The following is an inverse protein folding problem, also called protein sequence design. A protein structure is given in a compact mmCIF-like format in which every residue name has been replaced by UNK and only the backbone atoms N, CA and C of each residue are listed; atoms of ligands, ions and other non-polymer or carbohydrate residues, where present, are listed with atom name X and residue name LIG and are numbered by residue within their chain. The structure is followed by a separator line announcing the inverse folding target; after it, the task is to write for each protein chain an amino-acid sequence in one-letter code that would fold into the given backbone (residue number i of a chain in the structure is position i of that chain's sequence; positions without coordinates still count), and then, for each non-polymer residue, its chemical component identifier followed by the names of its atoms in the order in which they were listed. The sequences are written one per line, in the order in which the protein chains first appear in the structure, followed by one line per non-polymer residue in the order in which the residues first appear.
data_IF_251631589203
#
_entry.id   IF_251631589203
#
_cell.length_a   1.000
_cell.length_b   1.000
_cell.length_c   1.000
_cell.angle_alpha   90.00
_cell.angle_beta   90.00
_cell.angle_gamma   90.00
#
_symmetry.space_group_name_H-M   'P 1'
#
loop_
_entity.id
_entity.type
_entity.pdbx_description
1 polymer ?
#
# COMPACT_ATOMS: atom_id res chain seq x y z
N UNK A 1 -10.67 -13.46 -23.87
CA UNK A 1 -9.37 -12.90 -23.54
C UNK A 1 -8.84 -11.38 -23.11
N UNK A 2 -8.53 -11.46 -21.88
CA UNK A 2 -8.33 -10.30 -21.20
C UNK A 2 -7.33 -9.92 -22.24
N UNK A 3 -7.79 -8.25 -22.20
CA UNK A 3 -6.49 -7.13 -22.97
C UNK A 3 -5.70 -6.54 -22.15
N UNK A 4 -5.36 -7.23 -20.67
CA UNK A 4 -5.15 -6.02 -19.72
C UNK A 4 -3.97 -6.36 -19.36
N UNK A 5 -2.81 -7.09 -19.95
CA UNK A 5 -1.60 -7.61 -19.87
C UNK A 5 -0.14 -7.16 -20.57
N UNK A 6 -0.67 -6.24 -21.78
CA UNK A 6 0.30 -5.66 -22.46
C UNK A 6 1.52 -4.54 -21.34
N UNK A 7 2.57 -4.64 -21.83
CA UNK A 7 3.68 -4.16 -21.30
C UNK A 7 3.74 -3.22 -22.05
N UNK A 8 4.04 -1.97 -21.10
CA UNK A 8 4.48 -0.73 -22.24
C UNK A 8 5.65 -0.48 -22.09
N UNK A 9 6.06 -0.82 -21.14
CA UNK A 9 7.79 -0.56 -20.67
C UNK A 9 7.94 -1.67 -19.95
N UNK A 10 9.53 -2.12 -19.57
CA UNK A 10 10.51 -2.66 -18.32
C UNK A 10 11.72 -2.05 -18.35
N UNK A 11 12.02 -1.70 -17.09
CA UNK A 11 13.76 -1.41 -16.59
C UNK A 11 14.00 -2.40 -15.82
N UNK A 12 15.24 -2.62 -15.99
CA UNK A 12 16.11 -3.42 -15.57
C UNK A 12 17.15 -2.82 -14.79
N UNK A 13 17.07 -2.66 -13.74
CA UNK A 13 18.16 -2.37 -12.22
C UNK A 13 18.77 -3.66 -11.64
N UNK A 14 19.95 -3.12 -10.85
CA UNK A 14 20.58 -4.17 -10.07
C UNK A 14 20.09 -4.95 -9.02
N UNK A 15 18.81 -3.99 -8.72
CA UNK A 15 17.87 -4.08 -7.41
C UNK A 15 16.66 -5.41 -8.30
N UNK A 16 16.49 -5.07 -9.32
CA UNK A 16 15.74 -6.21 -9.87
C UNK A 16 15.06 -5.23 -11.34
N UNK A 17 14.16 -5.84 -12.00
CA UNK A 17 12.83 -5.46 -12.93
C UNK A 17 11.49 -4.70 -12.82
N UNK A 18 11.91 -3.29 -13.30
CA UNK A 18 10.32 -2.46 -12.96
C UNK A 18 9.70 -2.97 -14.10
N UNK A 19 8.22 -3.44 -14.19
CA UNK A 19 7.67 -3.44 -15.35
C UNK A 19 6.52 -2.57 -15.46
N UNK A 20 6.26 -1.85 -16.57
CA UNK A 20 5.14 -0.51 -16.43
C UNK A 20 4.05 -1.39 -17.29
N UNK A 21 2.65 -1.86 -17.38
CA UNK A 21 1.58 -2.31 -17.91
C UNK A 21 0.89 -0.98 -19.04
N UNK A 22 0.44 -1.16 -19.96
CA UNK A 22 -0.35 -0.67 -20.23
C UNK A 22 -1.33 -0.18 -20.42
N UNK A 23 -1.66 -0.97 -19.01
CA UNK A 23 -2.79 -0.77 -18.24
C UNK A 23 -2.77 0.27 -17.18
N UNK A 24 -1.56 0.49 -17.17
CA UNK A 24 -1.15 1.44 -15.64
C UNK A 24 -0.18 1.17 -14.14
N UNK A 25 0.73 1.61 -13.64
CA UNK A 25 1.55 1.48 -12.56
C UNK A 25 2.64 0.86 -12.79
N UNK A 26 3.48 0.72 -11.58
CA UNK A 26 4.49 0.23 -11.98
C UNK A 26 4.76 -1.23 -10.61
N UNK A 27 4.89 -2.42 -11.30
CA UNK A 27 5.61 -3.99 -10.37
C UNK A 27 6.70 -4.07 -10.45
N UNK A 28 7.20 -4.24 -9.55
CA UNK A 28 8.88 -4.71 -9.00
C UNK A 28 8.55 -6.07 -9.15
N UNK A 29 9.33 -6.68 -10.11
CA UNK A 29 9.55 -8.07 -10.28
C UNK A 29 11.22 -8.33 -9.76
N UNK A 30 12.08 -9.42 -8.48
CA UNK A 30 13.21 -8.70 -8.27
C UNK A 30 13.92 -9.54 -8.79
N UNK A 31 13.86 -10.41 -9.98
CA UNK A 31 14.83 -11.18 -10.48
C UNK A 31 13.94 -11.79 -11.47
N UNK A 32 14.58 -12.13 -13.07
CA UNK A 32 14.13 -12.34 -13.50
C UNK A 32 13.50 -13.88 -14.36
N UNK A 33 13.82 -14.52 -13.08
CA UNK A 33 13.30 -16.18 -12.73
C UNK A 33 12.33 -15.85 -11.75
N UNK A 34 11.50 -14.74 -11.23
CA UNK A 34 10.48 -14.30 -10.20
C UNK A 34 9.43 -15.03 -10.75
N UNK A 35 8.32 -15.87 -10.45
CA UNK A 35 6.45 -16.22 -10.30
C UNK A 35 6.19 -15.19 -10.44
N UNK A 36 6.51 -13.61 -9.15
CA UNK A 36 5.59 -12.68 -9.20
C UNK A 36 6.30 -11.45 -9.39
N UNK A 37 5.68 -10.71 -9.91
CA UNK A 37 5.76 -9.13 -9.82
C UNK A 37 4.47 -8.25 -8.88
N UNK A 38 5.81 -7.32 -7.62
CA UNK A 38 4.74 -6.50 -7.21
C UNK A 38 4.35 -5.28 -7.29
N UNK A 39 2.98 -4.77 -7.29
CA UNK A 39 2.82 -3.33 -7.14
C UNK A 39 3.47 -2.49 -6.63
N UNK A 40 4.14 -1.65 -7.00
CA UNK A 40 4.87 -0.34 -6.16
C UNK A 40 3.56 0.40 -6.40
N UNK A 41 3.23 1.08 -4.86
CA UNK A 41 2.25 2.23 -5.13
C UNK A 41 3.06 3.89 -4.99
N UNK A 42 2.75 4.63 -5.30
CA UNK A 42 3.30 5.98 -5.30
C UNK A 42 2.70 6.72 -6.23
N UNK A 43 3.19 8.14 -6.09
CA UNK A 43 2.98 9.45 -6.65
C UNK A 43 3.49 9.10 -8.15
N UNK A 44 2.88 8.97 -9.54
CA UNK A 44 3.61 9.54 -10.43
C UNK A 44 3.51 10.92 -11.14
N UNK A 45 4.88 11.39 -11.00
CA UNK A 45 4.82 12.77 -11.44
C UNK A 45 5.58 13.21 -13.03
N UNK A 46 5.35 13.85 -13.50
CA UNK A 46 5.99 14.42 -15.02
C UNK A 46 6.70 15.55 -14.62
N UNK A 47 7.72 15.31 -14.39
CA UNK A 47 8.82 16.37 -14.57
C UNK A 47 9.42 16.84 -15.13
N UNK A 48 9.44 17.99 -16.28
CA UNK A 48 9.84 18.23 -17.28
C UNK A 48 10.47 17.64 -18.23
N UNK A 49 9.57 16.21 -19.00
CA UNK A 49 9.98 15.42 -19.27
C UNK A 49 10.66 14.00 -19.16
N UNK A 50 10.37 14.07 -17.66
CA UNK A 50 11.04 12.80 -16.94
C UNK A 50 9.62 12.61 -16.26
N UNK A 51 9.31 10.92 -16.22
CA UNK A 51 8.27 10.28 -15.43
C UNK A 51 9.70 10.01 -14.30
N UNK A 52 8.93 10.81 -12.70
CA UNK A 52 9.12 10.19 -11.74
C UNK A 52 8.35 8.99 -10.76
N UNK A 53 8.71 7.67 -10.21
CA UNK A 53 7.51 7.02 -9.52
C UNK A 53 8.09 7.39 -7.79
N UNK A 54 7.40 7.64 -7.29
CA UNK A 54 7.62 7.87 -5.87
C UNK A 54 6.98 6.36 -5.19
N UNK A 55 8.20 5.81 -4.89
CA UNK A 55 7.23 4.66 -4.08
C UNK A 55 7.77 4.59 -2.80
N UNK A 56 6.60 4.72 -1.63
CA UNK A 56 6.83 4.46 -0.34
C UNK A 56 7.08 3.07 -0.02
N UNK A 57 7.85 3.49 1.11
CA UNK A 57 8.63 1.75 1.87
C UNK A 57 8.11 1.53 3.48
N UNK A 58 8.16 0.39 3.71
CA UNK A 58 7.72 0.35 5.45
C UNK A 58 8.84 0.01 6.25
N UNK A 59 9.95 0.42 5.89
CA UNK A 59 11.35 0.57 6.55
C UNK A 59 11.19 1.77 7.40
N UNK A 60 11.17 1.35 8.45
CA UNK A 60 11.33 2.59 9.88
C UNK A 60 12.14 3.16 9.84
N UNK A 61 12.92 3.28 9.22
CA UNK A 61 14.74 3.70 8.70
C UNK A 61 14.36 4.87 7.39
N UNK A 62 13.69 4.66 6.50
CA UNK A 62 13.62 5.26 5.78
C UNK A 62 11.78 5.03 5.01
N UNK A 63 11.69 5.85 4.13
CA UNK A 63 10.33 6.55 3.85
C UNK A 63 9.86 5.92 2.28
N UNK A 64 10.90 6.39 1.60
CA UNK A 64 10.40 6.38 -0.11
C UNK A 64 11.65 5.63 -1.04
N UNK A 65 11.68 5.41 -1.97
CA UNK A 65 12.08 4.88 -3.38
C UNK A 65 11.88 5.78 -4.56
N UNK A 66 12.84 6.19 -5.04
CA UNK A 66 12.47 7.10 -6.36
C UNK A 66 12.77 6.97 -7.78
N UNK A 67 11.88 5.89 -8.28
CA UNK A 67 12.37 5.36 -9.93
C UNK A 67 11.95 6.28 -10.88
N UNK A 68 13.16 7.60 -11.12
CA UNK A 68 13.07 8.23 -12.68
C UNK A 68 13.38 7.54 -13.77
N UNK A 69 12.96 7.96 -14.59
CA UNK A 69 13.09 7.81 -15.77
C UNK A 69 12.15 8.79 -16.81
N UNK A 70 13.37 8.66 -18.22
CA UNK A 70 13.29 9.55 -19.21
C UNK A 70 13.15 8.61 -20.47
N UNK A 71 12.39 8.97 -21.23
CA UNK A 71 12.49 8.21 -22.60
C UNK A 71 11.78 9.83 -23.45
N UNK A 72 13.04 10.04 -24.67
CA UNK A 72 12.81 10.49 -25.81
C UNK A 72 13.00 9.40 -27.23
N UNK A 73 12.43 10.14 -28.01
CA UNK A 73 11.91 9.19 -29.60
C UNK A 73 12.05 7.35 -29.49
N UNK A 74 11.29 6.86 -28.23
CA UNK A 74 11.43 5.10 -28.17
C UNK A 74 12.80 5.48 -27.40
N UNK A 75 13.45 5.70 -27.01
CA UNK A 75 14.79 5.79 -26.59
C UNK A 75 14.93 6.27 -25.17
N UNK A 76 15.38 5.44 -24.03
CA UNK A 76 15.87 5.85 -22.65
C UNK A 76 17.08 6.52 -22.81
N UNK A 77 16.80 8.11 -22.58
CA UNK A 77 17.59 9.05 -21.80
C UNK A 77 18.42 8.54 -21.06
N UNK A 78 17.65 8.15 -19.86
CA UNK A 78 18.31 7.94 -18.42
C UNK A 78 17.05 6.93 -17.74
N UNK A 79 17.72 6.30 -16.86
CA UNK A 79 16.51 5.66 -15.73
C UNK A 79 17.67 5.61 -14.74
N UNK A 80 16.76 5.88 -13.23
CA UNK A 80 17.60 5.85 -12.16
C UNK A 80 16.76 5.25 -11.09
N UNK A 81 16.90 4.64 -10.19
CA UNK A 81 16.67 3.88 -9.11
C UNK A 81 17.38 4.60 -7.83
N UNK A 82 16.70 5.30 -7.44
CA UNK A 82 17.28 6.30 -5.89
C UNK A 82 16.79 5.42 -4.86
N UNK A 83 17.91 4.61 -3.93
CA UNK A 83 17.49 3.94 -2.50
C UNK A 83 17.90 4.84 -1.61
N UNK A 84 17.42 4.12 -0.47
CA UNK A 84 18.14 4.79 0.71
C UNK A 84 19.39 4.71 0.42
N UNK A 85 20.36 3.35 0.43
CA UNK A 85 21.81 2.80 0.47
C UNK A 85 22.49 3.02 -0.62
N UNK A 86 21.42 3.08 -1.88
CA UNK A 86 22.34 2.91 -3.27
C UNK A 86 21.73 3.83 -4.20
N UNK A 87 22.37 4.25 -5.45
CA UNK A 87 21.68 4.98 -6.45
C UNK A 87 22.00 3.93 -7.50
N UNK A 88 21.69 3.47 -8.18
CA UNK A 88 21.91 2.66 -9.57
C UNK A 88 20.42 3.24 -10.86
N UNK A 89 22.06 2.98 -11.86
CA UNK A 89 21.69 3.20 -12.83
C UNK A 89 20.48 2.30 -13.79
N UNK A 90 19.56 2.48 -14.56
CA UNK A 90 18.95 1.39 -14.84
C UNK A 90 19.15 1.51 -16.74
N UNK A 91 18.72 0.95 -16.86
CA UNK A 91 18.33 0.43 -18.66
C UNK A 91 16.76 0.01 -18.91
N UNK A 92 16.36 -0.20 -20.03
CA UNK A 92 15.37 -0.91 -20.79
C UNK A 92 15.65 -2.10 -21.34
N UNK A 93 14.67 -2.85 -21.15
CA UNK A 93 14.70 -4.51 -21.27
C UNK A 93 14.67 -4.36 -22.66
N UNK A 94 15.32 -5.29 -23.23
CA UNK A 94 14.86 -5.78 -24.87
C UNK A 94 13.46 -6.36 -25.32
N UNK A 95 13.19 -6.37 -26.63
CA UNK A 95 12.13 -6.71 -27.20
C UNK A 95 11.96 -8.31 -26.92
N UNK A 96 12.87 -9.17 -26.77
CA UNK A 96 12.57 -10.55 -26.69
C UNK A 96 13.16 -10.47 -24.90
N UNK A 97 13.27 -9.72 -23.68
CA UNK A 97 13.22 -10.47 -22.58
C UNK A 97 11.97 -9.56 -22.06
N UNK A 98 11.35 -8.28 -23.18
CA UNK A 98 9.78 -8.51 -22.47
C UNK A 98 8.57 -9.51 -22.98
N UNK A 99 9.07 -9.86 -24.46
CA UNK A 99 8.56 -11.03 -24.81
C UNK A 99 8.17 -11.79 -23.83
N UNK A 100 9.13 -12.55 -23.31
CA UNK A 100 9.91 -13.67 -22.19
C UNK A 100 8.76 -13.40 -20.93
N UNK A 101 8.57 -12.03 -20.58
CA UNK A 101 7.77 -11.84 -19.39
C UNK A 101 6.36 -11.38 -20.16
N UNK A 102 5.60 -11.07 -21.02
CA UNK A 102 4.70 -11.26 -21.29
C UNK A 102 4.16 -12.55 -21.67
N UNK A 103 4.99 -13.57 -22.24
CA UNK A 103 4.75 -14.98 -22.40
C UNK A 103 4.42 -15.62 -20.82
N UNK A 104 5.46 -15.23 -19.96
CA UNK A 104 5.22 -15.39 -18.59
C UNK A 104 3.63 -15.48 -17.90
N UNK A 105 3.49 -14.08 -18.33
CA UNK A 105 1.94 -13.46 -17.79
C UNK A 105 0.76 -14.15 -18.39
N UNK A 106 1.03 -14.43 -19.79
CA UNK A 106 0.02 -14.94 -20.41
C UNK A 106 -0.42 -16.16 -20.26
N UNK A 107 1.04 -16.95 -19.86
CA UNK A 107 0.58 -18.32 -19.47
C UNK A 107 0.25 -18.44 -17.71
N UNK A 108 0.15 -17.85 -17.40
CA UNK A 108 0.21 -17.52 -15.34
C UNK A 108 1.71 -18.25 -15.01
N UNK A 109 3.06 -18.26 -15.22
CA UNK A 109 3.65 -18.56 -14.34
C UNK A 109 4.22 -17.02 -13.92
N UNK A 110 3.77 -16.17 -14.55
CA UNK A 110 4.63 -14.93 -13.51
C UNK A 110 2.60 -14.38 -13.45
N UNK A 111 2.77 -14.40 -11.91
CA UNK A 111 1.32 -13.15 -11.72
C UNK A 111 1.52 -11.77 -11.22
N UNK A 112 1.15 -11.12 -11.38
CA UNK A 112 1.30 -9.37 -11.00
C UNK A 112 0.29 -9.28 -9.76
N UNK A 113 0.93 -9.56 -8.84
CA UNK A 113 0.49 -9.11 -7.41
C UNK A 113 0.12 -8.20 -7.21
N UNK A 114 -1.04 -7.59 -7.67
CA UNK A 114 -1.60 -5.96 -7.33
C UNK A 114 -2.16 -6.23 -5.84
N UNK A 115 -0.99 -5.50 -5.15
CA UNK A 115 -0.42 -5.43 -4.17
C UNK A 115 -1.34 -5.25 -3.10
N UNK A 116 -1.23 -5.52 -1.83
CA UNK A 116 -2.34 -4.98 -0.86
C UNK A 116 -2.06 -3.67 -0.92
N UNK A 117 -3.26 -2.97 -1.00
CA UNK A 117 -2.69 -1.02 -0.77
C UNK A 117 -2.70 -1.33 0.62
N UNK A 118 -1.38 -0.61 1.31
CA UNK A 118 -1.12 -0.33 2.78
C UNK A 118 -2.08 -0.22 3.66
N UNK A 119 -2.32 -0.25 4.92
CA UNK A 119 -3.69 -0.22 5.30
C UNK A 119 -3.60 1.04 5.56
N UNK A 120 -5.02 1.70 5.34
CA UNK A 120 -5.03 3.01 5.71
C UNK A 120 -6.24 3.35 6.99
N UNK A 121 -5.69 4.79 7.52
CA UNK A 121 -6.75 4.86 8.46
C UNK A 121 -7.58 5.94 8.27
N UNK A 122 -9.27 4.72 7.40
CA UNK A 122 -10.01 5.97 7.01
C UNK A 122 -10.26 6.91 7.71
N UNK A 123 -10.43 6.49 9.29
CA UNK A 123 -11.25 7.87 10.17
C UNK A 123 -10.43 7.38 11.55
N UNK A 124 -10.33 8.92 12.49
CA UNK A 124 -9.52 8.19 13.90
C UNK A 124 -11.02 9.12 14.28
N UNK A 125 -11.56 8.70 15.29
CA UNK A 125 -12.11 9.55 16.79
C UNK A 125 -11.47 9.04 17.89
N UNK A 126 -11.73 10.48 18.77
CA UNK A 126 -11.73 10.48 20.43
C UNK A 126 -12.66 11.13 21.20
N UNK A 127 -13.17 10.14 22.66
CA UNK A 127 -13.83 10.36 23.51
C UNK A 127 -13.30 11.09 24.15
N UNK A 128 -13.63 11.77 25.15
CA UNK A 128 -13.58 12.70 26.13
C UNK A 128 -12.71 11.97 27.42
N UNK A 129 -12.79 10.91 27.40
CA UNK A 129 -12.08 9.90 28.54
C UNK A 129 -11.15 9.50 27.76
N UNK A 130 -9.88 9.84 26.68
CA UNK A 130 -9.35 9.52 25.79
C UNK A 130 -9.28 8.35 25.10
N UNK A 131 -10.39 7.69 25.28
CA UNK A 131 -10.47 6.78 24.61
C UNK A 131 -10.55 6.87 22.78
N UNK A 132 -9.96 6.61 22.28
CA UNK A 132 -9.63 6.62 20.94
C UNK A 132 -10.05 5.16 19.86
N UNK A 133 -10.83 5.81 18.79
CA UNK A 133 -10.52 4.42 17.77
C UNK A 133 -10.88 5.23 16.41
N UNK A 134 -10.13 4.22 15.29
CA UNK A 134 -9.49 3.85 14.24
C UNK A 134 -10.03 2.98 13.52
N UNK A 135 -10.54 3.33 12.41
CA UNK A 135 -10.94 2.55 11.31
C UNK A 135 -10.24 2.43 10.05
N UNK A 136 -9.28 1.24 10.25
CA UNK A 136 -8.24 1.00 9.16
C UNK A 136 -8.56 -0.49 8.30
N UNK A 137 -8.65 0.43 6.91
CA UNK A 137 -8.65 -0.66 6.04
C UNK A 137 -7.88 -1.07 5.28
N UNK A 138 -7.32 -2.25 5.43
CA UNK A 138 -6.53 -3.14 4.86
C UNK A 138 -7.11 -4.16 3.87
N UNK A 139 -6.24 -4.65 2.59
CA UNK A 139 -6.44 -6.20 2.04
C UNK A 139 -5.78 -7.23 2.43
N UNK A 140 -6.90 -8.04 2.84
CA UNK A 140 -6.26 -9.76 3.42
C UNK A 140 -6.16 -10.54 3.08
N UNK A 141 -5.39 -11.37 3.17
CA UNK A 141 -5.82 -12.79 2.28
C UNK A 141 -5.07 -13.02 0.76
N UNK A 142 -5.41 -14.42 0.24
CA UNK A 142 -5.19 -14.75 -1.02
C UNK A 142 -5.76 -13.53 -2.53
N UNK A 143 -6.91 -13.25 -1.95
CA UNK A 143 -7.87 -12.75 -3.07
C UNK A 143 -7.54 -11.08 -2.97
N UNK A 144 -7.19 -10.85 -1.81
CA UNK A 144 -6.85 -9.57 -1.85
C UNK A 144 -8.22 -9.16 -1.32
N UNK A 145 -9.17 -9.19 -0.70
CA UNK A 145 -10.65 -9.09 -0.33
C UNK A 145 -10.01 -7.57 0.81
N UNK A 146 -11.51 -6.73 0.12
CA UNK A 146 -11.28 -5.30 0.97
C UNK A 146 -11.57 -5.79 2.61
N UNK A 147 -10.87 -5.90 3.33
CA UNK A 147 -11.22 -5.94 5.17
C UNK A 147 -10.99 -4.23 5.61
N UNK A 148 -11.99 -3.83 6.64
CA UNK A 148 -12.25 -2.90 7.60
C UNK A 148 -11.98 -3.42 8.85
N UNK A 149 -11.14 -2.92 9.66
CA UNK A 149 -11.17 -3.14 10.67
C UNK A 149 -11.71 -2.06 12.04
N UNK A 150 -12.04 -2.20 12.49
CA UNK A 150 -11.84 -0.69 14.07
C UNK A 150 -11.24 -1.16 15.06
N UNK A 151 -10.11 -0.66 15.45
CA UNK A 151 -9.46 -0.61 16.77
C UNK A 151 -9.65 0.71 17.86
N UNK A 152 -9.60 0.16 18.42
CA UNK A 152 -9.41 1.16 19.92
C UNK A 152 -8.93 1.14 21.37
N UNK A 153 -9.04 1.78 22.18
CA UNK A 153 -8.26 1.76 23.14
C UNK A 153 -7.64 3.03 23.44
N UNK A 154 -6.39 3.17 24.27
CA UNK A 154 -5.65 4.43 24.73
C UNK A 154 -5.06 4.35 23.15
N UNK A 155 -4.55 5.48 22.91
CA UNK A 155 -3.39 6.23 21.72
C UNK A 155 -1.89 5.22 22.07
N UNK A 156 -1.61 4.76 21.21
CA UNK A 156 -0.01 4.38 20.92
C UNK A 156 -0.38 2.51 22.01
N UNK A 157 -1.24 1.87 21.79
CA UNK A 157 -2.08 0.79 22.23
C UNK A 157 -3.33 0.48 22.01
N UNK A 158 -4.11 0.56 21.09
CA UNK A 158 -5.27 0.09 20.46
C UNK A 158 -4.92 -1.01 19.86
N UNK A 159 -6.56 -1.73 20.26
CA UNK A 159 -6.39 -3.30 19.88
C UNK A 159 -7.59 -3.32 18.89
N UNK A 160 -7.68 -4.48 17.59
CA UNK A 160 -8.92 -4.70 17.77
C UNK A 160 -9.83 -4.74 18.49
N UNK A 161 -11.34 -4.22 17.97
CA UNK A 161 -12.46 -4.14 18.59
C UNK A 161 -13.63 -4.90 18.01
N UNK A 162 -13.72 -5.45 16.85
CA UNK A 162 -14.48 -6.21 15.65
C UNK A 162 -13.75 -6.85 15.11
N UNK A 163 -14.53 -7.93 14.82
CA UNK A 163 -14.24 -9.00 13.01
C UNK A 163 -15.40 -8.64 12.11
N UNK A 164 -16.41 -7.53 12.73
CA UNK A 164 -17.14 -7.16 11.30
C UNK A 164 -17.95 -6.07 11.35
N UNK A 165 -18.67 -5.59 10.64
CA UNK A 165 -19.32 -4.29 10.70
C UNK A 165 -20.68 -4.32 9.54
N UNK A 166 -21.33 -3.32 9.62
CA UNK A 166 -22.56 -3.03 8.76
C UNK A 166 -22.10 -1.92 7.93
N UNK A 167 -21.65 -2.02 6.54
CA UNK A 167 -21.85 -0.79 5.95
C UNK A 167 -23.20 -0.34 5.81
N UNK A 168 -23.66 1.19 6.08
CA UNK A 168 -25.50 1.64 5.92
C UNK A 168 -24.99 3.09 5.92
N UNK A 169 -26.15 3.25 4.64
CA UNK A 169 -26.71 4.71 4.56
C UNK A 169 -25.05 5.69 4.54
N UNK A 170 -24.91 6.62 5.32
CA UNK A 170 -23.65 7.15 5.42
C UNK A 170 -22.60 7.31 6.45
N UNK A 171 -22.88 5.70 6.84
CA UNK A 171 -21.81 5.26 8.17
C UNK A 171 -21.38 4.26 8.23
N UNK A 172 -20.28 3.91 9.09
CA UNK A 172 -19.90 2.32 9.12
C UNK A 172 -20.21 2.20 10.84
N UNK A 173 -20.94 1.27 10.97
CA UNK A 173 -21.95 0.60 12.08
C UNK A 173 -20.98 -1.02 12.54
N UNK A 174 -20.59 -0.38 13.81
CA UNK A 174 -19.45 -1.85 14.69
C UNK A 174 -20.69 -2.19 15.36
N UNK A 175 -20.95 -3.63 15.63
CA UNK A 175 -20.81 -4.20 17.34
C UNK A 175 -19.73 -4.49 17.99
N UNK A 176 -19.70 -3.89 19.01
CA UNK A 176 -18.22 -4.60 19.42
C UNK A 176 -18.59 -5.64 20.40
N UNK A 177 -17.14 -6.34 20.88
CA UNK A 177 -17.32 -8.12 21.58
C UNK A 177 -18.64 -7.69 22.94
N UNK A 178 -18.31 -6.29 23.45
CA UNK A 178 -19.33 -6.19 24.70
C UNK A 178 -20.35 -5.75 24.54
N UNK A 179 -21.33 -5.36 23.37
CA UNK A 179 -22.16 -4.67 22.75
C UNK A 179 -22.43 -3.78 22.46
N UNK A 180 -21.15 -2.97 22.90
CA UNK A 180 -21.50 -1.82 22.47
C UNK A 180 -21.31 -1.56 21.28
N UNK A 181 -21.80 -0.39 20.34
CA UNK A 181 -22.35 0.07 19.09
C UNK A 181 -21.25 1.14 19.03
N UNK A 182 -20.72 1.42 17.80
CA UNK A 182 -19.67 2.68 17.30
C UNK A 182 -20.11 2.82 15.94
N UNK A 183 -20.39 3.95 15.63
CA UNK A 183 -20.96 4.75 14.38
C UNK A 183 -19.92 5.92 14.36
N UNK A 184 -19.19 5.57 12.81
CA UNK A 184 -18.77 6.20 12.42
C UNK A 184 -19.28 6.94 10.96
N UNK A 185 -19.56 8.10 11.08
CA UNK A 185 -20.05 8.42 9.47
C UNK A 185 -18.79 8.73 8.87
N UNK A 186 -19.05 9.10 7.37
CA UNK A 186 -17.96 9.35 6.25
C UNK A 186 -17.99 10.74 6.29
N UNK A 187 -16.95 11.08 6.81
CA UNK A 187 -16.33 12.32 7.13
C UNK A 187 -17.23 13.20 7.72
N UNK A 188 -16.91 14.37 8.13
CA UNK A 188 -17.43 15.70 8.55
C UNK A 188 -18.82 15.77 8.19
N UNK A 189 -19.50 15.09 7.93
CA UNK A 189 -20.84 15.07 6.52
C UNK A 189 -21.65 13.79 6.49
N UNK A 190 -21.97 13.22 7.69
CA UNK A 190 -22.59 12.28 7.75
C UNK A 190 -24.43 12.75 7.36
N UNK A 191 -25.40 12.31 7.12
CA UNK A 191 -26.40 12.62 6.76
C UNK A 191 -27.33 13.72 7.14
N UNK A 192 -26.18 14.20 7.98
CA UNK A 192 -26.54 15.33 8.14
C UNK A 192 -25.01 16.12 8.45
N UNK A 193 -24.99 17.54 8.10
CA UNK A 193 -23.67 18.44 8.41
C UNK A 193 -23.21 18.46 9.60
N UNK A 194 -22.16 17.65 9.97
CA UNK A 194 -21.49 17.63 10.62
C UNK A 194 -22.16 16.66 12.12
N UNK A 195 -22.65 15.19 11.65
CA UNK A 195 -22.80 14.35 12.62
C UNK A 195 -21.61 13.93 13.26
N UNK A 196 -21.82 14.25 14.46
CA UNK A 196 -20.03 13.31 15.54
C UNK A 196 -19.95 11.96 15.61
N UNK A 197 -19.24 10.87 15.42
CA UNK A 197 -18.80 9.82 15.29
C UNK A 197 -19.48 9.65 17.04
N UNK A 198 -20.06 8.41 17.23
CA UNK A 198 -20.47 7.85 18.36
C UNK A 198 -19.89 6.72 19.39
N UNK A 199 -19.65 6.37 20.80
CA UNK A 199 -19.51 5.08 20.92
C UNK A 199 -20.01 4.81 22.16
N UNK A 200 -21.06 3.45 22.08
CA UNK A 200 -22.11 3.49 22.54
C UNK A 200 -23.19 5.17 23.09
N UNK A 201 -23.31 5.45 24.17
CA UNK A 201 -23.77 7.07 24.29
C UNK A 201 -22.92 7.62 24.44
N UNK A 202 -21.86 7.86 24.04
CA UNK A 202 -20.84 8.97 24.36
C UNK A 202 -20.94 9.96 22.12
N UNK A 203 -20.64 10.84 22.82
CA UNK A 203 -20.44 11.89 21.65
C UNK A 203 -18.79 11.68 21.43
N UNK A 204 -18.22 11.14 20.20
CA UNK A 204 -16.49 11.50 19.90
C UNK A 204 -16.48 12.84 19.01
N UNK A 205 -15.38 13.25 18.70
CA UNK A 205 -14.65 14.10 17.82
C UNK A 205 -14.01 13.64 17.17
N UNK A 206 -13.52 13.43 15.84
CA UNK A 206 -13.24 13.24 14.69
C UNK A 206 -11.24 13.96 15.38
N UNK A 207 -10.34 13.07 14.71
CA UNK A 207 -8.97 13.19 15.19
C UNK A 207 -8.97 13.62 13.59
N UNK A 208 -7.85 14.33 12.94
CA UNK A 208 -6.80 14.54 11.80
C UNK A 208 -6.27 13.66 11.94
N UNK A 209 -6.03 13.40 10.67
CA UNK A 209 -4.87 12.21 10.47
C UNK A 209 -4.06 12.64 9.23
N UNK A 210 -3.45 13.22 9.75
CA UNK A 210 -2.12 13.84 9.02
C UNK A 210 -1.53 13.17 7.26
N UNK A 211 -1.04 12.05 7.78
CA UNK A 211 -0.53 11.01 7.22
C UNK A 211 -1.47 9.34 7.23
N UNK A 212 -2.15 9.43 6.34
CA UNK A 212 -3.53 8.38 6.70
C UNK A 212 -2.23 6.88 6.56
N UNK A 213 -1.67 6.94 6.04
CA UNK A 213 -0.23 5.22 6.42
C UNK A 213 0.24 4.96 7.20
N UNK A 214 0.58 6.10 8.44
CA UNK A 214 0.56 5.89 9.67
C UNK A 214 0.56 5.26 10.55
N UNK A 215 -0.10 3.94 10.92
CA UNK A 215 -0.48 3.35 11.49
C UNK A 215 0.36 3.38 12.89
N UNK A 216 1.41 3.56 13.38
CA UNK A 216 2.18 3.24 14.29
C UNK A 216 2.25 4.63 14.98
N UNK A 217 1.61 5.70 14.51
CA UNK A 217 1.08 6.78 15.11
C UNK A 217 0.39 6.58 15.99
N UNK A 218 -0.79 5.49 15.73
CA UNK A 218 -1.83 4.88 16.54
C UNK A 218 -1.20 3.66 17.35
N UNK A 219 -0.67 2.55 17.43
CA UNK A 219 -0.09 2.41 17.87
C UNK A 219 -0.55 0.68 17.19
N UNK A 220 -0.81 0.93 16.68
CA UNK A 220 -1.71 -0.69 15.71
C UNK A 220 -0.46 -1.03 15.24
N UNK A 221 -0.83 -2.78 15.26
CA UNK A 221 0.53 -3.35 14.61
C UNK A 221 -0.17 -4.42 14.16
N UNK A 222 -0.41 -4.49 12.76
CA UNK A 222 -1.30 -5.37 12.03
C UNK A 222 -0.07 -6.54 11.69
N UNK A 223 -0.78 -7.66 11.91
CA UNK A 223 0.55 -8.79 11.46
C UNK A 223 1.09 -8.29 9.76
N UNK A 224 1.81 -7.99 9.53
CA UNK A 224 2.49 -7.20 8.66
C UNK A 224 2.79 -8.49 7.35
N UNK A 225 1.93 -8.67 6.28
CA UNK A 225 1.67 -10.05 5.35
C UNK A 225 3.43 -10.15 5.27
N UNK A 226 3.73 -11.75 5.36
CA UNK A 226 5.21 -11.86 5.69
C UNK A 226 6.33 -11.08 5.01
N UNK A 227 7.07 -10.46 5.71
CA UNK A 227 8.23 -9.82 5.27
C UNK A 227 9.40 -9.87 4.16
N UNK A 228 8.88 -11.50 3.64
CA UNK A 228 9.90 -11.26 2.94
C UNK A 228 9.37 -10.93 1.24
N UNK A 229 8.12 -9.98 1.52
CA UNK A 229 7.33 -8.68 0.73
C UNK A 229 7.73 -7.71 0.35
N UNK A 230 8.33 -7.20 1.23
CA UNK A 230 8.95 -5.94 1.00
C UNK A 230 10.26 -5.84 0.18
N UNK A 231 9.76 -5.70 -0.84
CA UNK A 231 11.44 -6.45 -2.33
C UNK A 231 12.35 -5.44 -2.27
N UNK A 232 11.73 -4.04 -1.17
CA UNK A 232 12.97 -3.25 -1.43
C UNK A 232 13.48 -2.88 0.03
N UNK A 233 13.28 -3.48 0.90
CA UNK A 233 14.50 -3.84 1.97
C UNK A 233 14.78 -5.33 2.25
N UNK A 234 16.00 -5.81 1.32
CA UNK A 234 16.53 -6.61 1.28
C UNK A 234 17.10 -7.00 2.39
N UNK A 235 17.85 -6.36 2.93
CA UNK A 235 19.20 -6.33 4.31
C UNK A 235 18.13 -6.70 5.21
N UNK A 236 16.67 -6.77 5.45
CA UNK A 236 16.08 -7.50 7.21
C UNK A 236 16.07 -8.80 6.71
N UNK A 237 16.09 -9.44 5.36
CA UNK A 237 15.98 -11.04 5.14
C UNK A 237 16.91 -11.81 5.19
N UNK A 238 18.26 -11.15 5.38
CA UNK A 238 19.42 -11.26 5.80
C UNK A 238 20.07 -10.50 6.78
N UNK A 239 19.40 -10.78 8.26
CA UNK A 239 19.90 -10.97 9.33
C UNK A 239 20.88 -11.79 9.75
N UNK A 240 22.16 -12.09 9.98
CA UNK A 240 22.43 -13.26 10.41
C UNK A 240 21.59 -14.03 11.64
N UNK A 241 21.79 -15.09 11.70
CA UNK A 241 21.29 -15.71 12.86
C UNK A 241 22.53 -15.86 13.51
N UNK A 242 22.77 -14.73 14.23
CA UNK A 242 24.20 -14.68 15.40
C UNK A 242 23.70 -15.87 15.83
N UNK A 243 25.17 -16.72 15.92
CA UNK A 243 25.38 -17.73 16.63
C UNK A 243 25.28 -17.33 18.15
#
# INVERSE_FOLDING_TARGET
MSKDHSIELALEFPEGIFILPESGGIYFMPDSNSDKAYLGYGAQEELHGKIAHNLPTRCADFDQYDVTYEIEDESLLAARLITPFTRSAGRLLDDADIQKIETKLQNGTLTLLAGAKPPKILYAAKAGDDTTVVLVESREGPDAQLKRTLYGGPLGNLKPLTDSYVQGGNSFYFMLLDKTTVALPYGHGGPKPNEPPKFGNKIMAYLDVPDDEDLAAFGIKMAVPEPHLDPFCPELNNAPSNP
#
